data_IF_969222190539
#
_entry.id   IF_969222190539
#
_cell.length_a   1.000
_cell.length_b   1.000
_cell.length_c   1.000
_cell.angle_alpha   90.00
_cell.angle_beta   90.00
_cell.angle_gamma   90.00
#
_symmetry.space_group_name_H-M   'P 1'
#
loop_
_entity.id
_entity.type
_entity.pdbx_description
1 polymer ?
2 non-polymer ?
3 water ?
#
# COMPACT_ATOMS: atom_id res chain seq x y z
N UNK A 16 5.47 2.00 27.19
CA UNK A 16 4.91 2.01 25.85
C UNK A 16 5.90 1.55 24.81
N UNK A 17 6.12 2.36 23.78
CA UNK A 17 7.10 2.06 22.73
C UNK A 17 7.69 3.37 22.25
N UNK A 18 9.02 3.42 22.11
CA UNK A 18 9.71 4.52 21.46
C UNK A 18 9.74 4.22 19.96
N UNK A 19 9.38 5.21 19.14
CA UNK A 19 9.29 5.02 17.70
C UNK A 19 10.19 6.06 17.04
N UNK A 20 11.09 5.59 16.15
CA UNK A 20 11.91 6.47 15.34
C UNK A 20 11.57 6.19 13.88
N UNK A 21 11.38 7.25 13.10
CA UNK A 21 11.08 7.11 11.68
C UNK A 21 12.23 7.73 10.89
N UNK A 22 12.80 6.94 9.98
CA UNK A 22 13.96 7.36 9.18
C UNK A 22 13.51 7.54 7.74
N UNK A 23 13.82 8.69 7.17
CA UNK A 23 13.65 8.86 5.74
C UNK A 23 14.71 9.84 5.22
N UNK A 24 14.62 10.16 3.95
CA UNK A 24 15.61 11.04 3.36
C UNK A 24 15.83 10.75 1.88
N UNK A 25 16.82 11.43 1.34
CA UNK A 25 17.15 11.31 -0.08
C UNK A 25 17.93 10.02 -0.37
N UNK A 26 17.72 9.50 -1.59
CA UNK A 26 18.48 8.33 -2.08
C UNK A 26 19.97 8.60 -1.97
N UNK A 27 20.69 7.74 -1.26
CA UNK A 27 22.12 7.88 -1.15
C UNK A 27 22.60 8.77 -0.02
N UNK A 28 21.69 9.35 0.75
CA UNK A 28 22.07 10.25 1.84
C UNK A 28 22.40 9.52 3.13
N UNK A 29 22.10 8.23 3.22
CA UNK A 29 22.51 7.46 4.38
C UNK A 29 21.42 6.81 5.21
N UNK A 30 20.23 6.61 4.64
CA UNK A 30 19.15 5.94 5.37
C UNK A 30 19.57 4.54 5.81
N UNK A 31 20.24 3.81 4.93
CA UNK A 31 20.70 2.46 5.26
C UNK A 31 21.67 2.41 6.43
N UNK A 32 22.64 3.33 6.44
CA UNK A 32 23.56 3.40 7.57
C UNK A 32 22.84 3.82 8.85
N UNK A 33 21.88 4.74 8.76
CA UNK A 33 21.13 5.10 9.96
C UNK A 33 20.39 3.90 10.53
N UNK A 34 19.81 3.06 9.67
CA UNK A 34 19.10 1.89 10.14
C UNK A 34 20.06 0.90 10.80
N UNK A 35 21.25 0.75 10.23
CA UNK A 35 22.25 -0.14 10.81
C UNK A 35 22.71 0.37 12.18
N UNK A 36 22.95 1.68 12.32
CA UNK A 36 23.32 2.23 13.61
C UNK A 36 22.22 1.99 14.64
N UNK A 37 20.96 2.21 14.26
CA UNK A 37 19.87 1.98 15.20
C UNK A 37 19.75 0.52 15.58
N UNK A 38 19.89 -0.39 14.61
CA UNK A 38 19.86 -1.81 14.95
C UNK A 38 20.97 -2.15 15.94
N UNK A 39 22.16 -1.60 15.72
CA UNK A 39 23.29 -1.84 16.62
C UNK A 39 23.03 -1.30 18.03
N UNK A 40 22.26 -0.21 18.14
CA UNK A 40 21.90 0.35 19.44
C UNK A 40 20.75 -0.39 20.10
N UNK A 41 20.19 -1.41 19.46
CA UNK A 41 19.18 -2.26 20.06
C UNK A 41 17.78 -2.06 19.52
N UNK A 42 17.59 -1.18 18.55
CA UNK A 42 16.27 -0.98 17.96
C UNK A 42 15.89 -2.16 17.08
N UNK A 43 14.61 -2.48 17.07
CA UNK A 43 14.07 -3.37 16.05
C UNK A 43 13.73 -2.52 14.84
N UNK A 44 14.32 -2.83 13.69
CA UNK A 44 14.22 -1.99 12.50
C UNK A 44 13.33 -2.68 11.47
N UNK A 45 12.21 -2.04 11.17
CA UNK A 45 11.37 -2.43 10.03
C UNK A 45 11.77 -1.58 8.83
N UNK A 46 12.37 -2.21 7.82
CA UNK A 46 12.83 -1.45 6.67
C UNK A 46 11.79 -1.45 5.56
N UNK A 47 11.82 -0.41 4.75
CA UNK A 47 10.96 -0.26 3.58
C UNK A 47 9.48 -0.37 3.93
N UNK A 48 9.13 0.09 5.13
CA UNK A 48 7.77 -0.02 5.63
C UNK A 48 6.97 1.22 5.25
N UNK A 49 5.90 1.11 4.46
CA UNK A 49 5.00 2.25 4.30
C UNK A 49 4.33 2.58 5.62
N UNK A 50 3.93 3.84 5.83
CA UNK A 50 3.51 4.26 7.17
C UNK A 50 2.37 3.46 7.79
N UNK A 51 1.52 2.83 6.98
CA UNK A 51 0.33 2.19 7.55
C UNK A 51 0.69 1.08 8.53
N UNK A 52 1.81 0.38 8.30
CA UNK A 52 2.16 -0.73 9.17
C UNK A 52 2.64 -0.28 10.54
N UNK A 53 3.01 0.99 10.70
CA UNK A 53 3.55 1.46 11.97
C UNK A 53 2.53 1.26 13.09
N UNK A 54 1.35 1.84 12.94
CA UNK A 54 0.32 1.73 13.97
C UNK A 54 -0.12 0.29 14.17
N UNK A 55 -0.33 -0.44 13.07
CA UNK A 55 -0.68 -1.84 13.18
C UNK A 55 0.41 -2.64 13.89
N UNK A 56 1.68 -2.33 13.61
CA UNK A 56 2.78 -3.01 14.28
C UNK A 56 2.84 -2.63 15.75
N UNK A 57 2.68 -1.34 16.07
CA UNK A 57 2.65 -0.92 17.47
C UNK A 57 1.48 -1.58 18.19
N UNK A 58 0.28 -1.51 17.60
CA UNK A 58 -0.89 -2.14 18.20
C UNK A 58 -0.69 -3.64 18.34
N UNK A 59 -0.09 -4.27 17.32
CA UNK A 59 0.19 -5.70 17.42
C UNK A 59 1.15 -5.97 18.56
N UNK A 60 2.28 -5.26 18.60
CA UNK A 60 3.27 -5.49 19.64
C UNK A 60 2.71 -5.26 21.04
N UNK A 61 1.93 -4.19 21.22
CA UNK A 61 1.29 -3.95 22.51
C UNK A 61 0.41 -5.14 22.89
N UNK A 62 -0.44 -5.61 21.97
CA UNK A 62 -1.24 -6.79 22.23
C UNK A 62 -0.38 -8.04 22.33
N UNK A 63 0.76 -8.07 21.65
CA UNK A 63 1.60 -9.27 21.63
C UNK A 63 2.43 -9.45 22.89
N UNK A 64 2.42 -8.49 23.81
CA UNK A 64 3.29 -8.55 24.97
C UNK A 64 4.74 -8.57 24.54
N UNK A 65 5.09 -7.69 23.62
CA UNK A 65 6.41 -7.72 23.01
C UNK A 65 7.47 -7.23 23.97
N UNK A 66 8.63 -7.90 23.95
CA UNK A 66 9.84 -7.35 24.54
C UNK A 66 10.28 -6.08 23.82
N UNK A 67 9.88 -5.92 22.55
CA UNK A 67 10.35 -4.81 21.72
C UNK A 67 9.74 -3.52 22.23
N UNK A 68 10.56 -2.65 22.81
CA UNK A 68 10.14 -1.33 23.26
C UNK A 68 10.74 -0.21 22.40
N UNK A 69 11.56 -0.53 21.42
CA UNK A 69 12.27 0.45 20.59
C UNK A 69 12.10 0.03 19.13
N UNK A 70 11.22 0.73 18.41
CA UNK A 70 10.89 0.41 17.03
C UNK A 70 11.39 1.53 16.13
N UNK A 71 12.22 1.18 15.15
CA UNK A 71 12.66 2.12 14.12
C UNK A 71 12.14 1.65 12.77
N UNK A 72 11.67 2.60 11.96
CA UNK A 72 11.07 2.30 10.67
C UNK A 72 11.80 3.12 9.63
N UNK A 73 12.30 2.46 8.59
CA UNK A 73 12.77 3.15 7.39
C UNK A 73 11.59 3.21 6.44
N UNK A 74 11.09 4.42 6.19
CA UNK A 74 9.78 4.58 5.59
C UNK A 74 9.86 4.39 4.08
N UNK A 75 8.93 3.60 3.55
CA UNK A 75 8.73 3.45 2.11
C UNK A 75 7.84 4.61 1.65
N UNK A 76 8.48 5.69 1.21
CA UNK A 76 7.73 6.85 0.73
C UNK A 76 7.46 6.76 -0.78
N UNK A 77 8.24 5.97 -1.51
CA UNK A 77 8.02 5.75 -2.94
C UNK A 77 6.87 4.80 -3.23
N UNK A 78 5.78 4.90 -2.46
CA UNK A 78 4.58 4.11 -2.67
C UNK A 78 3.40 5.04 -2.84
N UNK A 79 2.50 4.70 -3.79
CA UNK A 79 1.29 5.47 -3.99
C UNK A 79 0.47 5.57 -2.71
N UNK A 80 0.61 4.58 -1.82
CA UNK A 80 -0.05 4.62 -0.53
C UNK A 80 0.72 5.41 0.51
N UNK A 81 0.87 6.70 0.26
CA UNK A 81 1.56 7.62 1.16
C UNK A 81 1.31 9.06 0.73
N UNK A 82 0.52 9.79 1.50
CA UNK A 82 0.31 11.21 1.22
C UNK A 82 1.63 11.97 1.43
N UNK A 83 1.59 13.28 1.20
CA UNK A 83 2.82 14.06 1.26
C UNK A 83 3.37 14.28 2.66
N UNK A 84 2.53 14.19 3.68
CA UNK A 84 2.90 14.62 5.03
C UNK A 84 2.84 13.43 6.01
N UNK A 85 3.37 13.66 7.21
CA UNK A 85 3.32 12.69 8.30
C UNK A 85 2.29 13.06 9.37
N UNK A 86 1.39 13.99 9.10
CA UNK A 86 0.42 14.38 10.12
C UNK A 86 -0.55 13.26 10.44
N UNK A 87 -0.81 12.37 9.48
CA UNK A 87 -1.69 11.24 9.76
C UNK A 87 -1.03 10.27 10.73
N UNK A 88 0.27 10.00 10.55
CA UNK A 88 0.96 9.06 11.42
C UNK A 88 1.12 9.65 12.82
N UNK A 89 1.45 10.93 12.91
CA UNK A 89 1.68 11.54 14.22
C UNK A 89 0.39 11.56 15.05
N UNK A 90 -0.74 11.88 14.44
CA UNK A 90 -2.00 11.96 15.17
C UNK A 90 -2.44 10.59 15.68
N UNK A 91 -2.32 9.56 14.83
CA UNK A 91 -2.72 8.22 15.25
C UNK A 91 -1.78 7.67 16.33
N UNK A 92 -0.48 7.93 16.22
CA UNK A 92 0.42 7.56 17.31
C UNK A 92 0.11 8.34 18.58
N UNK A 93 -0.37 9.58 18.43
CA UNK A 93 -0.67 10.41 19.60
C UNK A 93 -1.79 9.78 20.44
N UNK A 94 -2.76 9.14 19.79
CA UNK A 94 -3.83 8.49 20.53
C UNK A 94 -3.35 7.27 21.32
N UNK A 95 -2.07 6.89 21.20
CA UNK A 95 -1.52 5.78 21.95
C UNK A 95 -0.34 6.21 22.81
N UNK A 96 -0.23 7.51 23.10
CA UNK A 96 0.78 8.06 24.01
C UNK A 96 2.19 7.89 23.45
N UNK A 97 2.33 8.00 22.13
CA UNK A 97 3.61 7.86 21.46
C UNK A 97 3.85 9.11 20.60
N UNK A 98 5.01 9.76 20.81
CA UNK A 98 5.46 10.82 19.92
C UNK A 98 6.65 10.30 19.14
N UNK A 99 6.51 10.05 17.84
CA UNK A 99 7.66 9.54 17.07
C UNK A 99 8.74 10.58 16.94
N UNK A 100 9.96 10.10 16.72
CA UNK A 100 11.10 10.97 16.43
C UNK A 100 11.48 10.73 14.98
N UNK A 101 11.45 11.80 14.17
CA UNK A 101 11.67 11.71 12.73
C UNK A 101 13.09 12.16 12.39
N UNK A 102 13.84 11.30 11.70
CA UNK A 102 15.20 11.57 11.27
C UNK A 102 15.18 11.71 9.75
N UNK A 103 15.77 12.79 9.23
CA UNK A 103 15.79 13.04 7.79
C UNK A 103 17.23 13.11 7.30
N UNK A 104 17.58 12.26 6.34
CA UNK A 104 18.94 12.18 5.80
C UNK A 104 19.01 12.96 4.50
N UNK A 105 19.99 13.86 4.38
CA UNK A 105 20.16 14.57 3.10
C UNK A 105 21.63 14.84 2.85
N UNK A 106 21.92 15.33 1.65
CA UNK A 106 23.28 15.65 1.24
C UNK A 106 23.19 16.47 -0.04
N UNK A 107 24.29 17.13 -0.36
CA UNK A 107 24.36 17.91 -1.59
C UNK A 107 24.20 17.03 -2.82
N UNK A 108 23.76 17.66 -3.92
CA UNK A 108 23.63 16.91 -5.17
C UNK A 108 24.96 16.27 -5.57
N UNK A 109 26.07 16.98 -5.36
CA UNK A 109 27.36 16.42 -5.76
C UNK A 109 27.68 15.16 -4.97
N UNK A 110 27.43 15.17 -3.66
CA UNK A 110 27.66 13.97 -2.87
C UNK A 110 26.74 12.84 -3.30
N UNK A 111 25.47 13.13 -3.58
CA UNK A 111 24.56 12.06 -3.93
C UNK A 111 24.92 11.44 -5.27
N UNK A 112 25.38 12.27 -6.21
CA UNK A 112 25.80 11.74 -7.51
C UNK A 112 27.05 10.88 -7.34
N UNK A 113 28.02 11.35 -6.56
CA UNK A 113 29.21 10.54 -6.30
C UNK A 113 28.86 9.20 -5.68
N UNK A 114 27.90 9.18 -4.74
CA UNK A 114 27.52 7.91 -4.13
C UNK A 114 26.78 7.02 -5.12
N UNK A 115 25.92 7.59 -5.97
CA UNK A 115 25.29 6.77 -6.99
C UNK A 115 26.33 6.14 -7.91
N UNK A 116 27.33 6.91 -8.33
CA UNK A 116 28.34 6.38 -9.25
C UNK A 116 29.15 5.26 -8.58
N UNK A 117 29.42 5.39 -7.28
CA UNK A 117 30.09 4.31 -6.57
C UNK A 117 29.18 3.10 -6.45
N UNK A 118 27.88 3.33 -6.22
CA UNK A 118 26.94 2.21 -6.16
C UNK A 118 26.89 1.45 -7.49
N UNK A 119 26.99 2.15 -8.62
CA UNK A 119 27.00 1.46 -9.92
C UNK A 119 28.11 0.44 -9.99
N UNK A 120 29.25 0.72 -9.35
CA UNK A 120 30.39 -0.19 -9.33
C UNK A 120 30.23 -1.26 -8.26
N UNK A 121 29.90 -0.84 -7.03
CA UNK A 121 30.01 -1.73 -5.87
C UNK A 121 28.70 -2.40 -5.48
N UNK A 122 27.55 -1.75 -5.69
CA UNK A 122 26.25 -2.26 -5.27
C UNK A 122 25.20 -1.99 -6.34
N UNK A 123 25.31 -2.65 -7.50
CA UNK A 123 24.45 -2.29 -8.64
C UNK A 123 22.95 -2.36 -8.35
N UNK A 124 22.49 -3.27 -7.48
CA UNK A 124 21.07 -3.30 -7.17
C UNK A 124 20.66 -2.08 -6.33
N UNK A 125 21.57 -1.56 -5.52
CA UNK A 125 21.32 -0.29 -4.84
C UNK A 125 21.26 0.86 -5.83
N UNK A 126 22.14 0.85 -6.84
CA UNK A 126 22.08 1.87 -7.86
C UNK A 126 20.75 1.85 -8.60
N UNK A 127 20.26 0.64 -8.91
CA UNK A 127 18.96 0.55 -9.60
C UNK A 127 17.83 1.00 -8.70
N UNK A 128 17.94 0.73 -7.40
CA UNK A 128 16.95 1.23 -6.46
C UNK A 128 16.93 2.76 -6.42
N UNK A 129 18.10 3.38 -6.57
CA UNK A 129 18.18 4.84 -6.58
C UNK A 129 17.48 5.42 -7.80
N UNK A 130 17.69 4.82 -8.97
CA UNK A 130 16.96 5.29 -10.15
C UNK A 130 15.46 5.10 -9.95
N UNK A 131 15.06 3.96 -9.37
CA UNK A 131 13.65 3.69 -9.16
C UNK A 131 13.01 4.70 -8.21
N UNK A 132 13.77 5.15 -7.20
CA UNK A 132 13.26 6.15 -6.26
C UNK A 132 13.12 7.51 -6.92
N UNK A 133 14.09 7.90 -7.74
CA UNK A 133 13.98 9.14 -8.48
C UNK A 133 12.79 9.17 -9.43
N UNK A 134 12.57 8.07 -10.17
CA UNK A 134 11.44 8.04 -11.10
C UNK A 134 10.12 8.02 -10.34
N UNK A 135 10.06 7.29 -9.23
CA UNK A 135 8.84 7.29 -8.42
C UNK A 135 8.53 8.68 -7.90
N UNK A 136 9.56 9.42 -7.47
CA UNK A 136 9.30 10.78 -7.00
C UNK A 136 8.81 11.68 -8.14
N UNK A 137 9.38 11.53 -9.35
CA UNK A 137 8.90 12.31 -10.48
C UNK A 137 7.43 12.01 -10.77
N UNK A 138 7.06 10.72 -10.77
CA UNK A 138 5.67 10.36 -11.05
C UNK A 138 4.72 10.95 -10.02
N UNK A 139 5.09 10.88 -8.74
CA UNK A 139 4.23 11.47 -7.71
C UNK A 139 4.15 12.98 -7.85
N UNK A 140 5.29 13.65 -8.10
CA UNK A 140 5.29 15.11 -8.22
C UNK A 140 4.50 15.57 -9.44
N UNK A 141 4.53 14.81 -10.53
CA UNK A 141 3.86 15.22 -11.75
C UNK A 141 2.42 14.72 -11.83
N UNK A 142 1.94 14.00 -10.83
CA UNK A 142 0.59 13.43 -10.91
C UNK A 142 -0.49 14.47 -11.13
N UNK A 143 -0.49 15.63 -10.45
CA UNK A 143 -1.55 16.62 -10.74
C UNK A 143 -1.48 17.15 -12.16
N UNK A 144 -0.28 17.26 -12.73
CA UNK A 144 -0.17 17.73 -14.10
C UNK A 144 -0.65 16.66 -15.07
N UNK A 145 -0.28 15.39 -14.82
CA UNK A 145 -0.74 14.30 -15.66
C UNK A 145 -2.26 14.24 -15.68
N UNK A 146 -2.88 14.41 -14.51
CA UNK A 146 -4.34 14.33 -14.38
C UNK A 146 -5.07 15.42 -15.12
N UNK A 147 -4.38 16.50 -15.51
CA UNK A 147 -4.99 17.57 -16.28
C UNK A 147 -4.47 17.64 -17.72
N UNK A 148 -3.70 16.66 -18.17
CA UNK A 148 -3.14 16.76 -19.52
C UNK A 148 -4.21 16.48 -20.57
N UNK A 149 -4.10 17.18 -21.70
CA UNK A 149 -4.98 16.93 -22.83
C UNK A 149 -4.51 15.75 -23.66
N UNK A 150 -3.21 15.48 -23.64
CA UNK A 150 -2.63 14.42 -24.47
C UNK A 150 -1.53 13.79 -23.65
N UNK A 151 -1.59 12.47 -23.48
CA UNK A 151 -0.53 11.71 -22.82
C UNK A 151 0.11 10.81 -23.87
N UNK A 152 1.43 10.90 -24.00
CA UNK A 152 2.14 10.10 -24.99
C UNK A 152 3.02 9.13 -24.21
N UNK A 153 2.71 7.83 -24.33
CA UNK A 153 3.47 6.76 -23.68
C UNK A 153 4.50 6.24 -24.68
N UNK A 154 5.79 6.47 -24.39
CA UNK A 154 6.84 6.12 -25.33
C UNK A 154 7.59 4.84 -24.93
N UNK A 155 6.96 3.99 -24.11
CA UNK A 155 7.56 2.72 -23.72
C UNK A 155 7.97 1.91 -24.94
N UNK A 156 9.16 1.30 -24.86
CA UNK A 156 9.75 0.38 -25.83
C UNK A 156 10.22 1.04 -27.13
N UNK A 157 10.03 2.34 -27.29
CA UNK A 157 10.34 2.95 -28.58
C UNK A 157 11.82 3.29 -28.73
N UNK A 158 12.34 3.05 -29.93
CA UNK A 158 13.68 3.51 -30.27
C UNK A 158 13.68 5.03 -30.41
N UNK A 159 14.88 5.61 -30.62
CA UNK A 159 14.97 7.06 -30.87
C UNK A 159 14.07 7.44 -32.03
N UNK A 160 14.12 6.67 -33.11
CA UNK A 160 13.30 6.98 -34.26
C UNK A 160 11.82 6.73 -34.03
N UNK A 161 11.49 5.63 -33.36
CA UNK A 161 10.09 5.34 -33.06
C UNK A 161 9.47 6.38 -32.14
N UNK A 162 10.28 6.91 -31.23
CA UNK A 162 9.85 8.03 -30.40
C UNK A 162 9.44 9.20 -31.26
N UNK A 163 10.27 9.56 -32.24
CA UNK A 163 9.95 10.67 -33.13
C UNK A 163 8.66 10.39 -33.92
N UNK A 164 8.55 9.18 -34.49
CA UNK A 164 7.36 8.80 -35.26
C UNK A 164 6.08 8.91 -34.41
N UNK A 165 6.14 8.43 -33.15
CA UNK A 165 4.95 8.41 -32.32
C UNK A 165 4.50 9.82 -31.98
N UNK A 166 5.44 10.73 -31.78
CA UNK A 166 5.09 12.09 -31.44
C UNK A 166 4.56 12.83 -32.66
N UNK A 167 5.19 12.65 -33.83
CA UNK A 167 4.66 13.24 -35.05
C UNK A 167 3.23 12.79 -35.29
N UNK A 168 2.95 11.51 -35.08
CA UNK A 168 1.60 11.00 -35.27
C UNK A 168 0.64 11.58 -34.26
N UNK A 169 1.07 11.68 -32.99
CA UNK A 169 0.20 12.25 -31.96
C UNK A 169 -0.13 13.71 -32.22
N UNK A 170 0.80 14.48 -32.79
CA UNK A 170 0.57 15.90 -33.02
C UNK A 170 -0.07 16.15 -34.38
N UNK A 171 -0.48 15.11 -35.09
CA UNK A 171 -1.09 15.25 -36.40
C UNK A 171 -0.06 15.20 -37.51
N UNK B 16 5.16 -22.14 15.86
CA UNK B 16 5.23 -20.91 15.09
C UNK B 16 3.98 -20.05 15.25
N UNK B 17 3.22 -19.91 14.16
CA UNK B 17 1.99 -19.14 14.17
C UNK B 17 1.03 -19.76 13.15
N UNK B 18 -0.23 -19.94 13.55
CA UNK B 18 -1.31 -20.32 12.65
C UNK B 18 -1.88 -19.05 12.03
N UNK B 19 -2.03 -19.04 10.72
CA UNK B 19 -2.48 -17.86 9.99
C UNK B 19 -3.73 -18.22 9.20
N UNK B 20 -4.79 -17.42 9.36
CA UNK B 20 -6.01 -17.55 8.57
C UNK B 20 -6.21 -16.25 7.83
N UNK B 21 -6.55 -16.33 6.55
CA UNK B 21 -6.78 -15.16 5.71
C UNK B 21 -8.23 -15.19 5.28
N UNK B 22 -8.97 -14.12 5.56
CA UNK B 22 -10.39 -14.03 5.25
C UNK B 22 -10.59 -13.02 4.13
N UNK B 23 -11.32 -13.41 3.08
CA UNK B 23 -11.74 -12.45 2.08
C UNK B 23 -13.04 -12.94 1.47
N UNK B 24 -13.52 -12.22 0.48
CA UNK B 24 -14.80 -12.54 -0.09
C UNK B 24 -15.51 -11.32 -0.64
N UNK B 25 -16.75 -11.55 -1.04
CA UNK B 25 -17.56 -10.49 -1.66
C UNK B 25 -18.14 -9.55 -0.61
N UNK B 26 -18.36 -8.29 -1.01
CA UNK B 26 -19.02 -7.32 -0.14
C UNK B 26 -20.39 -7.82 0.30
N UNK B 27 -20.61 -7.87 1.61
CA UNK B 27 -21.88 -8.33 2.13
C UNK B 27 -22.01 -9.83 2.32
N UNK B 28 -20.98 -10.62 1.98
CA UNK B 28 -21.07 -12.07 2.08
C UNK B 28 -20.76 -12.59 3.47
N UNK B 29 -20.22 -11.75 4.36
CA UNK B 29 -20.01 -12.16 5.73
C UNK B 29 -18.59 -12.13 6.26
N UNK B 30 -17.70 -11.37 5.61
CA UNK B 30 -16.32 -11.26 6.10
C UNK B 30 -16.28 -10.72 7.52
N UNK B 31 -17.12 -9.73 7.83
CA UNK B 31 -17.13 -9.15 9.16
C UNK B 31 -17.55 -10.16 10.23
N UNK B 32 -18.59 -10.93 9.96
CA UNK B 32 -19.02 -11.96 10.91
C UNK B 32 -17.95 -13.03 11.07
N UNK B 33 -17.29 -13.42 9.97
CA UNK B 33 -16.20 -14.39 10.08
C UNK B 33 -15.09 -13.87 11.00
N UNK B 34 -14.74 -12.59 10.88
CA UNK B 34 -13.72 -12.01 11.74
C UNK B 34 -14.16 -12.03 13.20
N UNK B 35 -15.43 -11.72 13.45
CA UNK B 35 -15.94 -11.71 14.82
C UNK B 35 -15.92 -13.13 15.41
N UNK B 36 -16.33 -14.14 14.63
CA UNK B 36 -16.27 -15.53 15.09
C UNK B 36 -14.84 -15.91 15.44
N UNK B 37 -13.88 -15.56 14.57
CA UNK B 37 -12.48 -15.90 14.85
C UNK B 37 -11.98 -15.19 16.10
N UNK B 38 -12.32 -13.92 16.26
CA UNK B 38 -11.94 -13.21 17.48
C UNK B 38 -12.46 -13.93 18.72
N UNK B 39 -13.74 -14.35 18.67
CA UNK B 39 -14.35 -15.06 19.79
C UNK B 39 -13.67 -16.38 20.08
N UNK B 40 -13.12 -17.03 19.05
CA UNK B 40 -12.40 -18.29 19.22
C UNK B 40 -10.96 -18.09 19.66
N UNK B 41 -10.52 -16.85 19.85
CA UNK B 41 -9.20 -16.56 20.40
C UNK B 41 -8.18 -16.01 19.43
N UNK B 42 -8.54 -15.81 18.16
CA UNK B 42 -7.60 -15.29 17.19
C UNK B 42 -7.38 -13.80 17.40
N UNK B 43 -6.16 -13.35 17.16
CA UNK B 43 -5.92 -11.92 16.99
C UNK B 43 -6.23 -11.55 15.55
N UNK B 44 -7.17 -10.62 15.37
CA UNK B 44 -7.70 -10.32 14.04
C UNK B 44 -7.19 -8.95 13.62
N UNK B 45 -6.42 -8.92 12.54
CA UNK B 45 -6.01 -7.70 11.89
C UNK B 45 -6.99 -7.43 10.75
N UNK B 46 -7.80 -6.39 10.88
CA UNK B 46 -8.83 -6.12 9.88
C UNK B 46 -8.30 -5.15 8.83
N UNK B 47 -8.82 -5.30 7.61
CA UNK B 47 -8.51 -4.42 6.48
C UNK B 47 -7.01 -4.34 6.23
N UNK B 48 -6.32 -5.47 6.38
CA UNK B 48 -4.87 -5.53 6.25
C UNK B 48 -4.50 -5.97 4.85
N UNK B 49 -3.81 -5.15 4.05
CA UNK B 49 -3.29 -5.64 2.77
C UNK B 49 -2.19 -6.67 2.98
N UNK B 50 -1.95 -7.53 2.01
CA UNK B 50 -1.11 -8.71 2.26
C UNK B 50 0.29 -8.42 2.80
N UNK B 51 0.90 -7.29 2.43
CA UNK B 51 2.30 -7.07 2.79
C UNK B 51 2.51 -7.07 4.29
N UNK B 52 1.53 -6.57 5.06
CA UNK B 52 1.69 -6.50 6.51
C UNK B 52 1.72 -7.88 7.17
N UNK B 53 1.29 -8.94 6.47
CA UNK B 53 1.14 -10.24 7.11
C UNK B 53 2.49 -10.76 7.60
N UNK B 54 3.44 -10.93 6.69
CA UNK B 54 4.72 -11.53 7.08
C UNK B 54 5.54 -10.57 7.94
N UNK B 55 5.46 -9.27 7.66
CA UNK B 55 6.06 -8.29 8.56
C UNK B 55 5.48 -8.41 9.95
N UNK B 56 4.17 -8.62 10.05
CA UNK B 56 3.55 -8.86 11.36
C UNK B 56 4.01 -10.19 11.95
N UNK B 57 4.08 -11.24 11.13
CA UNK B 57 4.56 -12.53 11.62
C UNK B 57 6.01 -12.41 12.07
N UNK B 58 6.87 -11.82 11.22
CA UNK B 58 8.27 -11.64 11.60
C UNK B 58 8.39 -10.78 12.85
N UNK B 59 7.59 -9.72 12.94
CA UNK B 59 7.59 -8.90 14.14
C UNK B 59 7.17 -9.71 15.35
N UNK B 60 6.03 -10.39 15.25
CA UNK B 60 5.56 -11.20 16.37
C UNK B 60 6.55 -12.27 16.79
N UNK B 61 7.16 -12.93 15.81
CA UNK B 61 8.19 -13.93 16.11
C UNK B 61 9.35 -13.29 16.86
N UNK B 62 9.85 -12.16 16.36
CA UNK B 62 10.92 -11.44 17.05
C UNK B 62 10.46 -10.85 18.37
N UNK B 63 9.17 -10.54 18.49
CA UNK B 63 8.66 -9.87 19.68
C UNK B 63 8.39 -10.83 20.84
N UNK B 64 8.52 -12.13 20.63
CA UNK B 64 8.16 -13.10 21.66
C UNK B 64 6.70 -12.98 22.01
N UNK B 65 5.84 -13.03 21.01
CA UNK B 65 4.42 -12.75 21.20
C UNK B 65 3.70 -13.94 21.82
N UNK B 66 2.75 -13.63 22.70
CA UNK B 66 1.76 -14.62 23.11
C UNK B 66 0.84 -15.01 21.96
N UNK B 67 0.77 -14.19 20.92
CA UNK B 67 -0.16 -14.41 19.81
C UNK B 67 0.37 -15.54 18.94
N UNK B 68 -0.32 -16.67 18.96
CA UNK B 68 0.00 -17.80 18.10
C UNK B 68 -1.07 -18.05 17.04
N UNK B 69 -2.14 -17.27 17.03
CA UNK B 69 -3.25 -17.44 16.10
C UNK B 69 -3.58 -16.08 15.50
N UNK B 70 -3.18 -15.88 14.25
CA UNK B 70 -3.34 -14.60 13.57
C UNK B 70 -4.34 -14.77 12.43
N UNK B 71 -5.39 -13.97 12.44
CA UNK B 71 -6.36 -13.93 11.35
C UNK B 71 -6.32 -12.56 10.70
N UNK B 72 -6.38 -12.52 9.39
CA UNK B 72 -6.29 -11.28 8.62
C UNK B 72 -7.50 -11.18 7.72
N UNK B 73 -8.24 -10.07 7.83
CA UNK B 73 -9.26 -9.74 6.84
C UNK B 73 -8.57 -8.89 5.79
N UNK B 74 -8.45 -9.43 4.59
CA UNK B 74 -7.53 -8.89 3.61
C UNK B 74 -8.12 -7.68 2.92
N UNK B 75 -7.32 -6.63 2.82
CA UNK B 75 -7.65 -5.40 2.11
C UNK B 75 -7.27 -5.61 0.64
N UNK B 76 -8.24 -6.07 -0.16
CA UNK B 76 -7.99 -6.43 -1.55
C UNK B 76 -8.29 -5.31 -2.54
N UNK B 77 -9.17 -4.36 -2.18
CA UNK B 77 -9.52 -3.21 -3.02
C UNK B 77 -8.39 -2.18 -3.13
N UNK B 78 -7.14 -2.63 -3.10
CA UNK B 78 -5.98 -1.74 -3.04
C UNK B 78 -5.12 -1.92 -4.28
N UNK B 79 -4.62 -0.79 -4.79
CA UNK B 79 -3.62 -0.84 -5.86
C UNK B 79 -2.43 -1.70 -5.46
N UNK B 80 -2.12 -1.76 -4.16
CA UNK B 80 -1.06 -2.59 -3.66
C UNK B 80 -1.53 -3.99 -3.32
N UNK B 81 -1.91 -4.75 -4.36
CA UNK B 81 -2.35 -6.13 -4.23
C UNK B 81 -2.52 -6.74 -5.62
N UNK B 82 -1.66 -7.68 -5.99
CA UNK B 82 -1.83 -8.38 -7.26
C UNK B 82 -3.10 -9.24 -7.20
N UNK B 83 -3.34 -9.99 -8.28
CA UNK B 83 -4.58 -10.75 -8.35
C UNK B 83 -4.61 -12.00 -7.48
N UNK B 84 -3.45 -12.59 -7.22
CA UNK B 84 -3.37 -13.89 -6.58
C UNK B 84 -2.77 -13.77 -5.17
N UNK B 85 -2.75 -14.90 -4.46
CA UNK B 85 -2.12 -15.00 -3.15
C UNK B 85 -0.83 -15.82 -3.19
N UNK B 86 -0.36 -16.21 -4.38
CA UNK B 86 0.82 -17.07 -4.46
C UNK B 86 2.06 -16.37 -3.94
N UNK B 87 2.09 -15.04 -3.95
CA UNK B 87 3.20 -14.32 -3.35
C UNK B 87 3.20 -14.48 -1.83
N UNK B 88 2.02 -14.38 -1.22
CA UNK B 88 1.91 -14.50 0.23
C UNK B 88 2.22 -15.92 0.67
N UNK B 89 1.72 -16.92 -0.05
CA UNK B 89 1.92 -18.30 0.34
C UNK B 89 3.40 -18.69 0.31
N UNK B 90 4.10 -18.33 -0.77
CA UNK B 90 5.51 -18.67 -0.88
C UNK B 90 6.33 -17.99 0.21
N UNK B 91 6.05 -16.72 0.48
CA UNK B 91 6.79 -16.00 1.52
C UNK B 91 6.53 -16.61 2.90
N UNK B 92 5.28 -16.95 3.21
CA UNK B 92 5.01 -17.63 4.48
C UNK B 92 5.63 -19.01 4.52
N UNK B 93 5.75 -19.67 3.36
CA UNK B 93 6.35 -21.00 3.31
C UNK B 93 7.80 -20.98 3.80
N UNK B 94 8.54 -19.92 3.47
CA UNK B 94 9.91 -19.79 3.96
C UNK B 94 9.97 -19.54 5.46
N UNK B 95 8.82 -19.49 6.15
CA UNK B 95 8.77 -19.40 7.59
C UNK B 95 8.03 -20.58 8.22
N UNK B 96 7.82 -21.66 7.47
CA UNK B 96 7.18 -22.89 7.95
C UNK B 96 5.72 -22.67 8.32
N UNK B 97 5.03 -21.76 7.62
CA UNK B 97 3.62 -21.46 7.88
C UNK B 97 2.85 -21.70 6.60
N UNK B 98 1.78 -22.50 6.69
CA UNK B 98 0.82 -22.64 5.61
C UNK B 98 -0.47 -21.91 5.99
N UNK B 99 -0.80 -20.79 5.36
CA UNK B 99 -2.03 -20.09 5.73
C UNK B 99 -3.25 -20.88 5.30
N UNK B 100 -4.35 -20.64 6.00
CA UNK B 100 -5.65 -21.20 5.63
C UNK B 100 -6.51 -20.06 5.12
N UNK B 101 -7.01 -20.17 3.90
CA UNK B 101 -7.74 -19.09 3.23
C UNK B 101 -9.24 -19.40 3.27
N UNK B 102 -10.03 -18.46 3.78
CA UNK B 102 -11.49 -18.58 3.85
C UNK B 102 -12.08 -17.56 2.88
N UNK B 103 -13.00 -18.01 2.01
CA UNK B 103 -13.61 -17.13 1.03
C UNK B 103 -15.12 -17.09 1.26
N UNK B 104 -15.65 -15.88 1.45
CA UNK B 104 -17.08 -15.67 1.69
C UNK B 104 -17.79 -15.25 0.42
N UNK B 105 -18.89 -15.92 0.09
CA UNK B 105 -19.65 -15.52 -1.10
C UNK B 105 -21.12 -15.77 -0.86
N UNK B 106 -21.93 -15.26 -1.78
CA UNK B 106 -23.38 -15.42 -1.71
C UNK B 106 -23.93 -15.02 -3.07
N UNK B 107 -25.18 -15.40 -3.30
CA UNK B 107 -25.84 -15.04 -4.55
C UNK B 107 -26.01 -13.53 -4.66
N UNK B 108 -26.14 -13.07 -5.91
CA UNK B 108 -26.40 -11.66 -6.13
C UNK B 108 -27.65 -11.20 -5.39
N UNK B 109 -28.70 -12.03 -5.37
CA UNK B 109 -29.92 -11.61 -4.69
C UNK B 109 -29.68 -11.42 -3.20
N UNK B 110 -28.93 -12.32 -2.58
CA UNK B 110 -28.64 -12.13 -1.16
C UNK B 110 -27.78 -10.90 -0.93
N UNK B 111 -26.79 -10.66 -1.79
CA UNK B 111 -25.90 -9.53 -1.55
C UNK B 111 -26.63 -8.21 -1.73
N UNK B 112 -27.57 -8.15 -2.68
CA UNK B 112 -28.36 -6.94 -2.87
C UNK B 112 -29.26 -6.69 -1.68
N UNK B 113 -29.94 -7.74 -1.20
CA UNK B 113 -30.77 -7.62 -0.01
C UNK B 113 -29.97 -7.11 1.19
N UNK B 114 -28.73 -7.60 1.37
CA UNK B 114 -27.93 -7.14 2.48
C UNK B 114 -27.48 -5.69 2.29
N UNK B 115 -27.14 -5.31 1.05
CA UNK B 115 -26.80 -3.91 0.82
C UNK B 115 -27.99 -3.00 1.16
N UNK B 116 -29.20 -3.38 0.74
CA UNK B 116 -30.37 -2.54 1.01
C UNK B 116 -30.63 -2.43 2.51
N UNK B 117 -30.37 -3.50 3.25
CA UNK B 117 -30.52 -3.43 4.70
C UNK B 117 -29.45 -2.55 5.32
N UNK B 118 -28.22 -2.63 4.80
CA UNK B 118 -27.14 -1.76 5.28
C UNK B 118 -27.49 -0.30 5.05
N UNK B 119 -28.15 0.03 3.93
CA UNK B 119 -28.53 1.43 3.67
C UNK B 119 -29.38 1.97 4.81
N UNK B 120 -30.20 1.11 5.43
CA UNK B 120 -31.05 1.52 6.53
C UNK B 120 -30.31 1.47 7.86
N UNK B 121 -29.62 0.36 8.13
CA UNK B 121 -29.10 0.08 9.47
C UNK B 121 -27.65 0.46 9.68
N UNK B 122 -26.81 0.39 8.63
CA UNK B 122 -25.38 0.66 8.75
C UNK B 122 -24.91 1.44 7.53
N UNK B 123 -25.34 2.70 7.39
CA UNK B 123 -25.09 3.44 6.14
C UNK B 123 -23.62 3.57 5.77
N UNK B 124 -22.71 3.63 6.74
CA UNK B 124 -21.29 3.69 6.39
C UNK B 124 -20.78 2.36 5.83
N UNK B 125 -21.37 1.24 6.26
CA UNK B 125 -21.06 -0.03 5.62
C UNK B 125 -21.65 -0.09 4.22
N UNK B 126 -22.83 0.50 4.02
CA UNK B 126 -23.38 0.58 2.68
C UNK B 126 -22.46 1.35 1.75
N UNK B 127 -21.91 2.47 2.24
CA UNK B 127 -20.96 3.25 1.45
C UNK B 127 -19.67 2.48 1.18
N UNK B 128 -19.21 1.69 2.15
CA UNK B 128 -18.03 0.86 1.92
C UNK B 128 -18.30 -0.17 0.83
N UNK B 129 -19.53 -0.69 0.75
CA UNK B 129 -19.87 -1.67 -0.28
C UNK B 129 -19.82 -1.05 -1.67
N UNK B 130 -20.36 0.15 -1.82
CA UNK B 130 -20.23 0.83 -3.11
C UNK B 130 -18.77 1.08 -3.44
N UNK B 131 -17.97 1.47 -2.44
CA UNK B 131 -16.57 1.78 -2.68
C UNK B 131 -15.79 0.53 -3.09
N UNK B 132 -16.15 -0.63 -2.53
CA UNK B 132 -15.51 -1.87 -2.92
C UNK B 132 -15.89 -2.26 -4.35
N UNK B 133 -17.14 -2.07 -4.73
CA UNK B 133 -17.54 -2.37 -6.09
C UNK B 133 -16.84 -1.49 -7.11
N UNK B 134 -16.72 -0.19 -6.82
CA UNK B 134 -16.06 0.71 -7.77
C UNK B 134 -14.56 0.39 -7.85
N UNK B 135 -13.95 0.09 -6.71
CA UNK B 135 -12.53 -0.28 -6.72
C UNK B 135 -12.28 -1.53 -7.55
N UNK B 136 -13.17 -2.53 -7.43
CA UNK B 136 -13.02 -3.72 -8.25
C UNK B 136 -13.19 -3.40 -9.73
N UNK B 137 -14.15 -2.53 -10.08
CA UNK B 137 -14.30 -2.14 -11.49
C UNK B 137 -13.04 -1.47 -11.99
N UNK B 138 -12.49 -0.55 -11.20
CA UNK B 138 -11.27 0.14 -11.64
C UNK B 138 -10.13 -0.84 -11.85
N UNK B 139 -9.95 -1.78 -10.91
CA UNK B 139 -8.88 -2.78 -11.07
C UNK B 139 -9.14 -3.67 -12.29
N UNK B 140 -10.39 -4.09 -12.51
CA UNK B 140 -10.67 -4.98 -13.62
C UNK B 140 -10.49 -4.28 -14.95
N UNK B 141 -10.81 -2.99 -15.02
CA UNK B 141 -10.73 -2.24 -16.27
C UNK B 141 -9.38 -1.57 -16.49
N UNK B 142 -8.44 -1.70 -15.54
CA UNK B 142 -7.13 -1.06 -15.69
C UNK B 142 -6.43 -1.41 -17.00
N UNK B 143 -6.40 -2.66 -17.48
CA UNK B 143 -5.74 -2.91 -18.77
C UNK B 143 -6.43 -2.24 -19.94
N UNK B 144 -7.76 -2.17 -19.91
CA UNK B 144 -8.48 -1.50 -20.99
C UNK B 144 -8.20 0.01 -20.94
N UNK B 145 -8.21 0.59 -19.74
CA UNK B 145 -7.93 2.02 -19.62
C UNK B 145 -6.55 2.34 -20.16
N UNK B 146 -5.57 1.47 -19.88
CA UNK B 146 -4.19 1.70 -20.30
C UNK B 146 -4.00 1.62 -21.80
N UNK B 147 -4.97 1.08 -22.54
CA UNK B 147 -4.92 1.02 -24.00
C UNK B 147 -5.92 1.97 -24.65
N UNK B 148 -6.62 2.80 -23.90
CA UNK B 148 -7.66 3.61 -24.50
C UNK B 148 -7.06 4.77 -25.29
N UNK B 149 -7.71 5.11 -26.39
CA UNK B 149 -7.31 6.26 -27.21
C UNK B 149 -7.84 7.55 -26.63
N UNK B 150 -8.97 7.49 -25.94
CA UNK B 150 -9.63 8.69 -25.42
C UNK B 150 -10.20 8.33 -24.05
N UNK B 151 -9.85 9.11 -23.03
CA UNK B 151 -10.41 8.93 -21.69
C UNK B 151 -11.24 10.16 -21.38
N UNK B 152 -12.50 9.96 -21.03
CA UNK B 152 -13.39 11.08 -20.73
C UNK B 152 -13.72 11.01 -19.26
N UNK B 153 -13.28 12.02 -18.50
CA UNK B 153 -13.52 12.12 -17.07
C UNK B 153 -14.73 13.01 -16.86
N UNK B 154 -15.82 12.42 -16.35
CA UNK B 154 -17.07 13.14 -16.21
C UNK B 154 -17.36 13.58 -14.78
N UNK B 155 -16.31 13.65 -13.94
CA UNK B 155 -16.50 14.09 -12.57
C UNK B 155 -17.18 15.46 -12.51
N UNK B 156 -18.12 15.58 -11.56
CA UNK B 156 -18.86 16.80 -11.21
C UNK B 156 -19.92 17.20 -12.24
N UNK B 157 -20.08 16.49 -13.34
CA UNK B 157 -20.94 16.98 -14.41
C UNK B 157 -22.39 16.60 -14.18
N UNK B 158 -23.29 17.54 -14.48
CA UNK B 158 -24.71 17.26 -14.51
C UNK B 158 -25.04 16.35 -15.70
N UNK B 159 -26.30 15.92 -15.77
CA UNK B 159 -26.74 15.11 -16.91
C UNK B 159 -26.46 15.86 -18.22
N UNK B 160 -26.78 17.14 -18.25
CA UNK B 160 -26.54 17.92 -19.46
C UNK B 160 -25.06 18.17 -19.69
N UNK B 161 -24.31 18.42 -18.62
CA UNK B 161 -22.89 18.68 -18.76
C UNK B 161 -22.14 17.46 -19.22
N UNK B 162 -22.59 16.29 -18.79
CA UNK B 162 -22.08 15.02 -19.31
C UNK B 162 -22.24 14.95 -20.83
N UNK B 163 -23.44 15.28 -21.33
CA UNK B 163 -23.70 15.24 -22.76
C UNK B 163 -22.80 16.24 -23.51
N UNK B 164 -22.67 17.46 -22.98
CA UNK B 164 -21.83 18.47 -23.64
C UNK B 164 -20.39 18.03 -23.71
N UNK B 165 -19.86 17.43 -22.63
CA UNK B 165 -18.46 17.06 -22.60
C UNK B 165 -18.17 15.94 -23.59
N UNK B 166 -19.10 15.01 -23.76
CA UNK B 166 -18.90 13.94 -24.70
C UNK B 166 -19.02 14.46 -26.15
N UNK B 167 -20.02 15.31 -26.42
CA UNK B 167 -20.11 15.92 -27.74
C UNK B 167 -18.82 16.64 -28.10
N UNK B 168 -18.24 17.38 -27.15
CA UNK B 168 -17.00 18.10 -27.44
C UNK B 168 -15.86 17.12 -27.68
N UNK B 169 -15.76 16.08 -26.84
CA UNK B 169 -14.70 15.09 -26.99
C UNK B 169 -14.78 14.35 -28.31
N UNK B 170 -15.99 14.13 -28.84
CA UNK B 170 -16.14 13.38 -30.08
C UNK B 170 -16.11 14.28 -31.32
N UNK B 171 -15.92 15.58 -31.14
CA UNK B 171 -15.81 16.50 -32.27
C UNK B 171 -16.98 17.46 -32.36
X LIG C 1 -12.07 16.87 -18.86
X LIG C 1 -11.55 15.59 -18.63
X LIG C 1 -11.72 14.76 -19.87
X LIG C 1 -11.19 15.55 -20.92
X LIG C 1 -10.75 14.79 -22.02
X LIG C 1 -9.23 14.71 -22.12
X LIG C 1 -8.94 13.34 -22.11
X LIG C 1 -7.58 13.03 -22.22
X LIG C 1 -7.21 12.99 -23.67
X LIG C 1 -7.11 11.71 -24.17
X LIG C 1 -6.23 11.73 -25.32
X LIG C 1 -4.89 11.03 -24.97
X LIG C 1 -4.90 9.77 -25.55
X LIG C 1 -3.74 8.99 -25.29
X LIG C 1 -3.21 8.33 -26.56
X LIG C 1 -1.81 8.47 -26.53
X LIG C 1 -1.13 7.77 -27.54
X LIG C 1 0.00 7.00 -26.88
X LIG C 1 -0.03 5.69 -27.40
#
# INVERSE_FOLDING_TARGET
>A
MMNHARGVENRSEGGGIDVVLVTGLSGAGRGTAAKVLEDLGWYVADNLPPQLITRMVDFGLAAGSRITQLAVVMDVRSRGFTGDLDSVRNELATRAITPRVVFMEASDDTLVRRYEQNRRSHPLQGEQTLAEGIAAERRMLAPVRATADLIIDTSTLSVGGLRDSIERAFGGDG
>B
MMNHARGVENRSEGGGIDVVLVTGLSGAGRGTAAKVLEDLGWYVADNLPPQLITRMVDFGLAAGSRITQLAVVMDVRSRGFTGDLDSVRNELATRAITPRVVFMEASDDTLVRRYEQNRRSHPLQGEQTLAEGIAAERRMLAPVRATADLIIDTSTLSVGGLRDSIERAFGGDG
>C hetero
1 P6G O1 C2 C3 O4 C5 C6 O7 C8 C9 O10 C11 C12 O13 C14 C15 O16 C17 C18 O19
#
